data_IF_915204829310
#
_entry.id   IF_915204829310
#
_cell.length_a   1.000
_cell.length_b   1.000
_cell.length_c   1.000
_cell.angle_alpha   90.00
_cell.angle_beta   90.00
_cell.angle_gamma   90.00
#
_symmetry.space_group_name_H-M   'P 1'
#
loop_
_entity.id
_entity.type
_entity.pdbx_description
1 polymer ?
#
# COMPACT_ATOMS: atom_id res chain seq x y z
N UNK A 1 56.39 5.56 1.53
CA UNK A 1 54.98 5.27 2.98
C UNK A 1 53.87 5.63 1.85
N UNK A 2 52.80 5.24 1.30
CA UNK A 2 51.91 4.39 0.47
C UNK A 2 50.99 5.19 1.36
N UNK A 3 50.34 6.34 0.28
CA UNK A 3 48.78 6.97 0.66
C UNK A 3 47.78 6.42 -0.11
N UNK A 4 47.36 5.71 1.02
CA UNK A 4 46.35 4.82 0.37
C UNK A 4 44.78 5.38 0.21
N UNK A 5 45.12 6.00 -0.50
CA UNK A 5 43.34 6.68 -1.11
C UNK A 5 42.23 5.14 -1.08
N UNK A 6 41.36 5.40 -0.44
CA UNK A 6 40.49 4.50 -0.52
C UNK A 6 39.56 5.70 -1.67
N UNK A 7 39.12 4.20 -2.81
CA UNK A 7 38.44 4.71 -3.89
C UNK A 7 37.11 5.50 -3.30
N UNK A 8 36.31 6.65 -4.20
CA UNK A 8 34.94 6.64 -3.68
C UNK A 8 34.10 5.24 -4.08
N UNK A 9 33.27 5.02 -3.47
CA UNK A 9 32.14 4.23 -4.23
C UNK A 9 31.88 4.27 -5.71
N UNK A 10 31.49 3.34 -6.21
CA UNK A 10 30.83 3.56 -7.74
C UNK A 10 29.56 4.27 -7.70
N UNK A 11 29.69 4.97 -8.14
CA UNK A 11 28.44 5.54 -8.64
C UNK A 11 27.72 4.36 -9.54
N UNK A 12 26.88 4.04 -9.26
CA UNK A 12 25.65 2.74 -9.72
C UNK A 12 25.21 1.56 -8.83
N UNK A 13 24.71 1.93 -7.78
CA UNK A 13 24.02 0.94 -6.70
C UNK A 13 23.27 2.13 -5.80
N UNK A 14 22.14 2.84 -6.47
CA UNK A 14 21.61 2.56 -5.30
C UNK A 14 20.51 1.04 -5.33
N UNK A 15 20.77 0.54 -3.87
CA UNK A 15 20.18 -0.64 -3.86
C UNK A 15 18.23 -0.84 -4.22
N UNK A 16 18.35 -2.13 -4.98
CA UNK A 16 16.91 -1.90 -5.86
C UNK A 16 15.88 -2.09 -5.13
N UNK A 17 15.78 -1.40 -3.69
CA UNK A 17 14.92 -1.26 -2.98
C UNK A 17 13.68 -0.12 -4.29
N UNK A 18 12.60 -1.35 -3.76
CA UNK A 18 11.12 -0.19 -4.51
C UNK A 18 11.21 0.99 -3.94
N UNK A 19 10.77 2.22 -4.78
CA UNK A 19 10.32 3.22 -4.65
C UNK A 19 9.20 3.39 -3.51
N UNK A 20 8.65 3.37 -2.15
CA UNK A 20 8.10 3.18 -1.40
C UNK A 20 6.76 4.10 -1.46
N UNK A 21 7.19 5.01 -2.87
CA UNK A 21 5.63 6.05 -3.39
C UNK A 21 4.90 5.15 -4.79
N UNK A 22 5.63 4.69 -5.32
CA UNK A 22 4.97 4.04 -6.67
C UNK A 22 4.40 2.74 -6.37
N UNK A 23 2.80 2.98 -6.52
CA UNK A 23 1.92 1.42 -6.29
C UNK A 23 1.58 0.89 -6.74
N UNK A 24 1.70 -0.01 -7.63
CA UNK A 24 1.53 -0.65 -8.68
C UNK A 24 0.07 -1.04 -8.78
N UNK A 25 -0.25 -0.96 -10.10
CA UNK A 25 -2.03 -1.19 -10.92
C UNK A 25 -2.84 -2.67 -9.76
N UNK A 26 -2.26 -2.88 -9.40
CA UNK A 26 -3.16 -4.21 -8.78
C UNK A 26 -2.82 -4.05 -7.24
N UNK A 27 -2.41 -3.03 -7.20
CA UNK A 27 -2.55 -2.59 -5.30
C UNK A 27 -3.75 -1.97 -4.92
N UNK A 28 -5.06 -1.82 -5.39
CA UNK A 28 -6.18 -1.33 -5.01
C UNK A 28 -6.59 -0.43 -5.97
N UNK A 29 -8.19 -0.08 -5.87
CA UNK A 29 -8.42 1.23 -6.86
C UNK A 29 -8.00 2.63 -6.73
N UNK A 30 -7.56 3.05 -7.52
CA UNK A 30 -6.65 3.82 -7.58
C UNK A 30 -7.51 5.85 -7.88
N UNK A 31 -8.28 5.41 -8.43
CA UNK A 31 -9.45 6.42 -9.04
C UNK A 31 -10.99 6.49 -8.27
N UNK A 32 -12.14 7.29 -8.21
CA UNK A 32 -13.05 7.42 -7.48
C UNK A 32 -14.05 6.13 -8.69
N UNK A 33 -13.61 6.16 -9.67
CA UNK A 33 -14.27 4.99 -10.95
C UNK A 33 -14.35 3.70 -10.44
N UNK A 34 -12.80 3.35 -10.03
CA UNK A 34 -11.97 1.93 -10.25
C UNK A 34 -12.97 1.46 -8.68
N UNK A 35 -12.62 2.79 -7.54
CA UNK A 35 -13.77 2.52 -6.45
C UNK A 35 -14.89 1.88 -6.49
N UNK A 36 -15.59 2.99 -7.42
CA UNK A 36 -16.93 2.68 -7.19
C UNK A 36 -17.46 1.08 -8.17
N UNK A 37 -16.60 0.48 -9.22
CA UNK A 37 -16.49 -0.70 -9.80
C UNK A 37 -16.04 -1.61 -8.52
N UNK A 38 -15.23 -1.51 -7.90
CA UNK A 38 -14.73 -2.30 -6.75
C UNK A 38 -15.53 -2.97 -5.48
N UNK A 39 -16.18 -1.40 -5.38
CA UNK A 39 -17.63 -1.76 -4.67
C UNK A 39 -19.17 -2.16 -5.24
N UNK A 40 -18.64 -2.52 -6.38
CA UNK A 40 -20.24 -3.34 -7.22
C UNK A 40 -20.66 -4.63 -6.55
N UNK A 41 -20.07 -5.33 -5.76
CA UNK A 41 -20.62 -6.81 -5.42
C UNK A 41 -21.09 -6.13 -3.73
N UNK A 42 -20.71 -4.86 -3.74
CA UNK A 42 -21.56 -4.68 -2.23
C UNK A 42 -22.32 -3.55 -2.35
N UNK A 43 -23.74 -3.24 -2.81
CA UNK A 43 -24.39 -2.37 -3.12
C UNK A 43 -25.02 -1.48 -2.53
N UNK A 44 -25.00 -1.99 -0.91
CA UNK A 44 -25.20 -1.21 -0.16
C UNK A 44 -24.29 0.49 0.32
N UNK A 45 -23.05 -0.51 0.23
CA UNK A 45 -21.37 0.11 0.53
C UNK A 45 -21.23 1.20 -0.65
N UNK A 46 -21.73 0.95 -1.66
CA UNK A 46 -21.52 1.53 -2.92
C UNK A 46 -22.41 2.90 -2.87
N UNK A 47 -23.63 2.85 -2.47
CA UNK A 47 -24.87 3.61 -2.48
C UNK A 47 -24.42 4.26 -1.20
N UNK A 48 -23.79 4.06 -0.23
CA UNK A 48 -23.35 4.80 1.27
C UNK A 48 -22.05 5.90 0.27
N UNK A 49 -21.29 4.98 -0.27
CA UNK A 49 -20.41 6.33 -0.86
C UNK A 49 -20.39 7.05 -1.63
N UNK A 50 -21.10 7.01 -2.54
CA UNK A 50 -22.13 7.58 -3.79
C UNK A 50 -22.40 8.85 -3.16
N UNK A 51 -23.57 8.77 -2.07
CA UNK A 51 -24.16 9.35 -1.09
C UNK A 51 -23.47 10.11 0.12
N UNK A 52 -22.39 10.15 0.39
CA UNK A 52 -21.48 10.80 1.16
C UNK A 52 -20.40 11.31 0.16
N UNK A 53 -19.85 10.81 -0.96
CA UNK A 53 -19.36 11.79 -1.80
C UNK A 53 -19.73 12.88 -2.69
N UNK A 54 -21.18 12.99 -2.67
CA UNK A 54 -21.92 13.72 -3.43
C UNK A 54 -21.89 15.19 -1.93
N UNK A 55 -22.22 14.47 -0.34
CA UNK A 55 -22.57 15.07 -0.08
C UNK A 55 -20.98 15.87 0.86
N UNK A 56 -20.17 15.15 0.57
CA UNK A 56 -18.37 15.81 1.06
C UNK A 56 -19.05 17.54 0.38
N UNK A 57 -18.36 18.49 1.26
CA UNK A 57 -18.16 20.05 1.18
C UNK A 57 -17.07 20.17 0.44
N UNK A 58 -16.25 20.51 -0.97
CA UNK A 58 -15.50 20.88 -1.46
C UNK A 58 -14.59 21.68 -0.75
N UNK A 59 -14.91 23.14 -0.14
CA UNK A 59 -14.34 23.53 0.54
C UNK A 59 -15.20 23.93 2.08
N UNK A 60 -14.43 23.36 2.90
CA UNK A 60 -15.12 24.18 4.32
C UNK A 60 -14.04 25.32 4.90
N UNK A 61 -14.60 26.16 5.37
CA UNK A 61 -13.52 27.43 5.76
C UNK A 61 -12.34 27.16 6.55
N UNK A 62 -11.46 27.47 6.56
CA UNK A 62 -10.12 27.29 7.43
C UNK A 62 -9.67 25.98 7.08
N UNK A 63 -10.13 24.85 6.23
CA UNK A 63 -9.41 23.98 6.04
C UNK A 63 -8.75 23.36 4.41
N UNK A 64 -7.95 22.37 4.67
CA UNK A 64 -7.74 22.37 2.97
C UNK A 64 -8.92 21.68 2.21
N UNK A 65 -8.52 22.56 1.00
CA UNK A 65 -9.53 22.09 0.12
C UNK A 65 -9.86 20.71 -0.61
N UNK A 66 -10.93 20.16 -0.32
CA UNK A 66 -10.97 18.59 -0.80
C UNK A 66 -10.62 17.46 0.31
N UNK A 67 -10.78 17.96 1.87
CA UNK A 67 -10.07 17.27 2.89
C UNK A 67 -11.43 16.22 2.97
N UNK A 68 -12.74 16.91 3.37
CA UNK A 68 -13.97 15.99 3.11
C UNK A 68 -14.06 14.72 1.78
N UNK A 69 -13.68 15.12 0.71
CA UNK A 69 -13.38 14.46 0.04
C UNK A 69 -12.29 13.01 0.06
N UNK A 70 -11.35 13.64 0.29
CA UNK A 70 -10.32 12.74 0.51
C UNK A 70 -10.91 11.74 1.47
N UNK A 71 -11.16 12.45 3.14
CA UNK A 71 -11.28 11.19 3.93
C UNK A 71 -12.61 10.41 3.48
N UNK A 72 -13.77 10.68 2.96
CA UNK A 72 -14.73 9.71 2.45
C UNK A 72 -13.65 8.78 1.37
N UNK A 73 -12.96 9.10 0.65
CA UNK A 73 -12.23 8.67 -0.57
C UNK A 73 -11.49 7.27 0.16
N UNK A 74 -10.83 7.61 1.04
CA UNK A 74 -9.56 6.64 2.24
C UNK A 74 -10.95 5.60 2.97
N UNK A 75 -11.53 6.38 3.59
CA UNK A 75 -12.91 5.21 4.26
C UNK A 75 -13.20 4.24 3.61
N UNK A 76 -13.30 4.52 2.60
CA UNK A 76 -14.41 3.34 1.50
C UNK A 76 -13.67 2.59 1.27
N UNK A 77 -11.90 3.50 0.74
CA UNK A 77 -10.96 2.13 0.49
C UNK A 77 -10.27 0.88 2.00
N UNK A 78 -10.69 1.86 3.02
CA UNK A 78 -10.47 0.72 3.88
C UNK A 78 -11.97 -0.50 4.37
N UNK A 79 -12.81 0.13 3.88
CA UNK A 79 -14.13 -0.63 3.87
C UNK A 79 -13.92 -2.23 2.87
N UNK A 80 -13.65 -1.60 1.52
CA UNK A 80 -13.11 -2.75 0.54
C UNK A 80 -11.88 -3.19 0.90
N UNK A 81 -10.70 -3.21 2.07
CA UNK A 81 -9.86 -3.61 1.51
C UNK A 81 -10.41 -4.48 2.91
N UNK A 82 -11.07 -4.17 3.56
CA UNK A 82 -11.11 -5.23 5.21
C UNK A 82 -12.53 -6.38 4.05
N UNK A 83 -13.11 -5.97 3.56
CA UNK A 83 -13.59 -7.11 2.67
C UNK A 83 -13.08 -8.04 1.53
N UNK A 84 -12.39 -7.45 0.86
CA UNK A 84 -10.64 -8.35 0.14
C UNK A 84 -10.20 -9.12 0.82
N UNK A 85 -9.76 -8.37 2.00
CA UNK A 85 -7.96 -8.96 2.46
C UNK A 85 -8.52 -9.02 4.22
N UNK A 86 -9.34 -10.22 4.90
CA UNK A 86 -9.92 -10.80 5.62
C UNK A 86 -8.47 -10.88 6.81
N UNK A 87 -7.39 -11.63 5.61
CA UNK A 87 -6.10 -11.71 6.39
C UNK A 87 -5.36 -10.68 6.51
N UNK A 88 -5.51 -9.42 6.60
CA UNK A 88 -5.12 -8.02 7.02
C UNK A 88 -6.11 -7.63 8.25
N UNK A 89 -7.17 -7.88 8.24
CA UNK A 89 -8.18 -6.97 9.31
C UNK A 89 -7.64 -8.33 10.66
N UNK A 90 -7.65 -9.39 10.18
CA UNK A 90 -7.19 -10.75 11.17
C UNK A 90 -5.68 -10.27 12.42
N UNK A 91 -4.75 -10.03 11.06
CA UNK A 91 -3.23 -9.79 11.39
C UNK A 91 -3.08 -8.40 12.49
N UNK A 92 -4.35 -7.22 12.13
CA UNK A 92 -4.30 -6.05 12.79
C UNK A 92 -5.25 -6.40 13.91
N UNK A 93 -5.87 -7.83 14.21
CA UNK A 93 -6.49 -7.75 15.69
C UNK A 93 -5.71 -8.44 16.79
N UNK A 94 -5.02 -9.51 16.00
CA UNK A 94 -3.82 -10.25 16.62
C UNK A 94 -3.01 -9.29 17.15
N UNK A 95 -2.02 -8.16 16.05
CA UNK A 95 -1.46 -7.28 17.12
C UNK A 95 -1.64 -6.56 17.92
N UNK A 96 -3.25 -5.80 18.27
CA UNK A 96 -3.91 -5.56 19.13
C UNK A 96 -4.30 -6.43 20.29
N UNK A 97 -4.47 -7.42 19.96
CA UNK A 97 -4.43 -8.65 20.97
C UNK A 97 -3.21 -9.00 21.83
N UNK A 98 -1.91 -8.17 21.36
CA UNK A 98 -0.66 -8.73 21.66
C UNK A 98 -0.10 -10.16 21.35
N UNK A 99 -0.62 -10.77 20.43
CA UNK A 99 -0.43 -12.00 19.91
C UNK A 99 0.61 -12.17 18.53
N UNK A 100 1.89 -11.85 19.22
CA UNK A 100 3.30 -12.23 18.14
C UNK A 100 3.47 -13.25 17.77
N UNK A 101 2.90 -13.55 16.20
CA UNK A 101 3.06 -14.83 15.68
C UNK A 101 4.43 -14.26 14.93
N UNK A 102 4.98 -12.94 14.98
CA UNK A 102 5.99 -12.51 14.12
C UNK A 102 7.40 -13.51 13.59
N UNK A 103 8.03 -13.13 12.38
CA UNK A 103 9.33 -13.60 12.18
C UNK A 103 10.11 -12.65 12.80
N UNK A 104 11.30 -12.78 13.30
CA UNK A 104 12.39 -11.89 13.79
C UNK A 104 12.99 -11.65 12.26
N UNK A 105 13.16 -10.22 12.56
CA UNK A 105 13.94 -9.60 11.09
C UNK A 105 14.67 -10.35 10.38
N UNK A 106 16.17 -10.91 11.67
CA UNK A 106 16.86 -11.79 11.23
C UNK A 106 17.03 -12.76 10.23
N UNK A 107 15.96 -13.27 10.97
CA UNK A 107 15.25 -14.57 10.19
C UNK A 107 14.77 -14.61 8.77
N UNK A 108 14.01 -13.81 8.48
CA UNK A 108 13.67 -13.32 7.57
C UNK A 108 14.88 -12.56 6.70
N UNK A 109 15.69 -11.79 6.62
CA UNK A 109 16.73 -11.24 6.56
C UNK A 109 17.84 -12.33 5.81
N UNK A 110 17.66 -13.47 6.40
CA UNK A 110 18.90 -14.76 6.24
C UNK A 110 18.34 -15.47 5.33
N UNK A 111 17.15 -15.47 4.89
CA UNK A 111 16.18 -16.29 3.55
C UNK A 111 16.28 -15.31 2.24
N UNK A 112 16.42 -14.38 2.81
CA UNK A 112 15.67 -13.41 1.88
C UNK A 112 17.02 -13.27 0.41
N UNK A 113 15.91 -13.70 -0.30
CA UNK A 113 17.31 -13.42 -2.22
C UNK A 113 16.20 -12.62 -2.85
N UNK A 114 17.11 -10.95 -2.92
CA UNK A 114 16.41 -9.86 -3.87
C UNK A 114 16.65 -10.09 -5.53
N UNK A 115 17.04 -11.20 -5.73
CA UNK A 115 17.11 -11.88 -7.29
C UNK A 115 15.37 -12.34 -7.35
N UNK A 116 15.07 -13.43 -6.73
CA UNK A 116 13.79 -13.94 -6.89
C UNK A 116 13.06 -12.90 -6.38
N UNK A 117 12.96 -12.53 -5.03
CA UNK A 117 11.59 -11.67 -4.53
C UNK A 117 11.55 -9.80 -5.51
N UNK A 118 13.08 -9.45 -6.32
CA UNK A 118 12.59 -8.01 -6.38
C UNK A 118 12.55 -7.91 -8.20
N UNK A 119 12.53 -9.14 -8.71
CA UNK A 119 13.07 -9.36 -10.20
C UNK A 119 11.43 -9.11 -10.87
N UNK A 120 11.71 -8.04 -11.59
CA UNK A 120 10.30 -7.79 -12.65
C UNK A 120 9.76 -8.33 -13.90
N UNK A 121 10.42 -9.07 -14.78
CA UNK A 121 10.41 -9.92 -15.83
C UNK A 121 9.31 -10.94 -15.23
N UNK A 122 8.10 -10.63 -16.08
CA UNK A 122 7.25 -12.27 -15.92
C UNK A 122 8.19 -13.14 -16.66
N UNK A 123 9.10 -14.03 -15.74
CA UNK A 123 9.62 -14.71 -16.46
C UNK A 123 8.72 -15.94 -16.54
N UNK A 124 8.40 -16.68 -17.42
CA UNK A 124 7.74 -17.98 -17.93
C UNK A 124 8.61 -18.93 -17.34
N UNK A 125 8.26 -19.66 -16.71
CA UNK A 125 8.80 -20.84 -15.82
C UNK A 125 8.80 -21.56 -17.00
N UNK A 126 10.24 -21.98 -16.90
CA UNK A 126 11.14 -22.98 -17.86
C UNK A 126 10.94 -24.43 -16.77
#
# INVERSE_FOLDING_TARGET
MSDTRVPPPAAGADPPTRSPYQLDADEGPQSVGELKAALAPWPDLLAAFAAELEAAPFHQDGEESLRAVRDVISAYRVEWMAKVHPDIVQAVADDEAGIDDGVLLDAVMGEYDPDTYERRDGGEAA
#
